data_IF_728565676282
#
_entry.id   IF_728565676282
#
_cell.length_a   1.000
_cell.length_b   1.000
_cell.length_c   1.000
_cell.angle_alpha   90.00
_cell.angle_beta   90.00
_cell.angle_gamma   90.00
#
_symmetry.space_group_name_H-M   'P 1'
#
loop_
_entity.id
_entity.type
_entity.pdbx_description
1 polymer ?
#
# COMPACT_ATOMS: atom_id res chain seq x y z
N UNK A 1 -0.30 -9.17 1.09
CA UNK A 1 -0.18 -8.31 2.24
C UNK A 1 -1.98 -8.64 3.24
N UNK A 2 -3.01 -8.95 2.68
CA UNK A 2 -3.88 -9.24 3.73
C UNK A 2 -4.03 -10.11 4.55
N UNK A 3 -3.35 -11.54 3.76
CA UNK A 3 -3.22 -12.73 5.20
C UNK A 3 -2.06 -12.52 6.12
N UNK A 4 -1.56 -11.15 5.92
CA UNK A 4 -0.03 -10.95 7.09
C UNK A 4 -0.85 -10.16 8.09
N UNK A 5 -1.51 -9.06 7.52
CA UNK A 5 -2.59 -8.26 7.99
C UNK A 5 -3.43 -9.04 9.22
N UNK A 6 -4.37 -10.04 8.58
CA UNK A 6 -4.67 -10.72 9.65
C UNK A 6 -4.07 -10.96 10.26
N UNK A 7 -3.14 -12.01 10.04
CA UNK A 7 -2.34 -12.53 10.91
C UNK A 7 -1.97 -12.01 12.05
N UNK A 8 -1.49 -10.39 11.43
CA UNK A 8 -1.28 -9.38 13.18
C UNK A 8 -2.28 -9.02 13.71
N UNK A 9 -3.30 -9.30 13.13
CA UNK A 9 -4.20 -9.33 13.93
C UNK A 9 -4.47 -10.27 15.17
N UNK A 10 -4.42 -11.59 14.84
CA UNK A 10 -4.81 -12.66 15.00
C UNK A 10 -4.17 -12.68 16.52
N UNK A 11 -2.28 -12.35 15.99
CA UNK A 11 -1.44 -13.16 16.97
C UNK A 11 -1.33 -11.74 17.99
N UNK A 12 -1.87 -10.73 17.33
CA UNK A 12 -1.36 -9.20 18.02
C UNK A 12 0.30 -9.33 17.95
N UNK A 13 0.50 -9.36 16.83
CA UNK A 13 2.06 -9.57 16.48
C UNK A 13 2.20 -7.76 15.55
N UNK A 14 3.13 -6.96 16.78
CA UNK A 14 3.55 -5.58 16.24
C UNK A 14 4.21 -5.74 14.96
N UNK A 15 5.29 -6.43 14.72
CA UNK A 15 6.28 -7.03 13.93
C UNK A 15 5.32 -7.18 12.59
N UNK A 16 4.71 -7.69 12.61
CA UNK A 16 3.98 -8.11 11.50
C UNK A 16 3.37 -6.87 11.02
N UNK A 17 2.74 -6.10 11.83
CA UNK A 17 2.18 -4.75 11.27
C UNK A 17 3.23 -3.57 10.73
N UNK A 18 4.42 -3.79 11.38
CA UNK A 18 5.28 -3.28 11.15
C UNK A 18 6.05 -3.16 9.48
N UNK A 19 5.63 -4.56 9.31
CA UNK A 19 5.97 -5.33 8.00
C UNK A 19 5.32 -4.41 6.72
N UNK A 20 3.89 -4.14 6.97
CA UNK A 20 2.99 -3.72 5.89
C UNK A 20 3.34 -2.80 5.28
N UNK A 21 3.92 -2.02 5.62
CA UNK A 21 4.04 -0.64 4.80
C UNK A 21 5.47 -1.11 4.03
N UNK A 22 6.39 -1.92 3.79
CA UNK A 22 7.47 -2.39 3.69
C UNK A 22 6.94 -3.31 2.31
N UNK A 23 5.81 -4.00 2.59
CA UNK A 23 5.10 -4.56 1.73
C UNK A 23 4.19 -3.98 0.46
N UNK A 24 4.08 -2.77 1.10
CA UNK A 24 3.00 -2.43 0.26
C UNK A 24 3.91 -1.22 -1.00
N UNK A 25 5.35 -1.31 -0.71
CA UNK A 25 6.33 -0.42 -1.57
C UNK A 25 5.94 -1.09 -3.00
N UNK A 26 6.48 -2.58 -3.21
CA UNK A 26 6.53 -3.16 -4.44
C UNK A 26 5.25 -2.69 -5.07
N UNK A 27 4.48 -2.42 -4.30
CA UNK A 27 2.76 -2.83 -5.15
C UNK A 27 2.59 -1.18 -5.28
N UNK A 28 3.30 0.10 -4.72
CA UNK A 28 2.99 1.33 -5.46
C UNK A 28 3.91 1.24 -6.69
N UNK A 29 5.10 0.96 -6.46
CA UNK A 29 6.01 0.83 -8.00
C UNK A 29 5.40 -0.01 -8.91
N UNK A 30 4.49 -1.06 -9.00
CA UNK A 30 3.93 -2.15 -9.67
C UNK A 30 2.92 -1.04 -10.20
N UNK A 31 2.06 -0.31 -9.41
CA UNK A 31 1.00 0.76 -9.92
C UNK A 31 1.77 2.00 -10.72
N UNK A 32 2.31 2.18 -10.19
CA UNK A 32 2.90 3.60 -11.19
C UNK A 32 3.76 3.03 -12.59
N UNK A 33 4.28 1.52 -12.82
CA UNK A 33 4.67 0.86 -13.90
C UNK A 33 3.41 0.57 -14.37
N UNK A 34 2.51 0.46 -14.16
CA UNK A 34 1.19 -0.08 -15.00
C UNK A 34 1.01 1.48 -15.80
N UNK A 35 0.83 1.87 -15.35
CA UNK A 35 0.39 3.77 -15.86
C UNK A 35 1.87 4.37 -16.93
N UNK A 36 2.79 3.84 -16.61
CA UNK A 36 3.78 4.38 -17.70
C UNK A 36 3.84 3.51 -19.30
N UNK A 37 3.59 1.90 -18.68
CA UNK A 37 3.23 1.05 -19.67
C UNK A 37 2.27 1.39 -20.57
N UNK A 38 1.07 1.77 -20.09
CA UNK A 38 -0.28 2.26 -20.49
C UNK A 38 -0.10 3.27 -21.33
N UNK A 39 0.80 4.33 -20.86
CA UNK A 39 1.16 5.52 -21.62
C UNK A 39 1.97 4.96 -22.98
N UNK A 40 2.87 3.91 -23.20
CA UNK A 40 3.51 3.63 -24.09
C UNK A 40 2.70 2.74 -25.53
N UNK A 41 1.28 3.20 -25.27
CA UNK A 41 0.04 1.87 -26.20
C UNK A 41 -0.66 2.82 -26.75
N UNK A 42 -0.36 4.21 -26.64
CA UNK A 42 -0.87 5.56 -27.28
C UNK A 42 -1.12 5.32 -28.27
N UNK A 43 -0.42 4.70 -29.43
CA UNK A 43 -0.67 4.82 -30.99
C UNK A 43 -1.33 4.02 -31.29
N UNK A 44 -1.90 3.09 -30.75
CA UNK A 44 -2.92 2.75 -31.17
C UNK A 44 -4.11 2.25 -30.20
N UNK A 45 -5.06 2.70 -30.42
CA UNK A 45 -6.43 3.19 -29.62
C UNK A 45 -6.82 1.52 -28.61
N UNK A 46 -6.62 0.22 -29.30
CA UNK A 46 -7.72 -0.22 -29.19
C UNK A 46 -6.46 -0.74 -28.16
N UNK A 47 -5.31 -0.87 -27.90
CA UNK A 47 -4.29 -1.63 -27.12
C UNK A 47 -4.24 -0.18 -25.61
N UNK A 48 -4.63 1.19 -26.20
CA UNK A 48 -4.81 1.82 -24.94
C UNK A 48 -5.72 1.84 -24.13
N UNK A 49 -7.09 1.36 -24.94
CA UNK A 49 -7.63 1.08 -24.48
C UNK A 49 -7.88 -0.05 -23.33
N UNK A 50 -7.19 -0.76 -23.53
CA UNK A 50 -7.12 -2.03 -22.48
C UNK A 50 -5.59 -1.96 -21.44
N UNK A 51 -5.00 -1.10 -21.85
CA UNK A 51 -4.03 -0.40 -20.88
C UNK A 51 -4.78 0.30 -20.14
N UNK A 52 -5.51 1.42 -20.24
CA UNK A 52 -5.95 2.27 -19.23
C UNK A 52 -6.86 1.09 -18.29
N UNK A 53 -7.57 0.67 -18.88
CA UNK A 53 -8.33 -1.08 -18.05
C UNK A 53 -7.73 -1.50 -17.25
N UNK A 54 -6.55 -1.99 -17.77
CA UNK A 54 -5.40 -2.80 -16.80
C UNK A 54 -4.86 -2.02 -15.84
N UNK A 55 -4.85 -0.18 -16.22
CA UNK A 55 -4.23 0.90 -14.63
C UNK A 55 -5.30 0.81 -13.67
N UNK A 56 -6.79 0.97 -14.62
CA UNK A 56 -7.73 0.99 -13.52
C UNK A 56 -7.51 -0.24 -12.07
N UNK A 57 -7.36 -2.06 -12.88
CA UNK A 57 -7.64 -2.98 -12.83
C UNK A 57 -6.24 -2.99 -10.83
N UNK A 58 -5.09 -2.10 -11.27
CA UNK A 58 -4.35 -2.00 -11.07
C UNK A 58 -4.36 -1.09 -9.28
N UNK A 59 -5.16 0.07 -9.85
CA UNK A 59 -5.16 0.99 -8.81
C UNK A 59 -6.02 0.41 -7.62
N UNK A 60 -7.23 -0.53 -7.99
CA UNK A 60 -8.37 -1.01 -7.24
C UNK A 60 -7.08 -2.10 -6.82
N UNK A 61 -6.23 -2.63 -7.23
CA UNK A 61 -5.17 -3.56 -5.97
C UNK A 61 -4.44 -3.14 -5.57
N UNK A 62 -3.56 -1.78 -5.61
CA UNK A 62 -3.45 -1.34 -4.92
C UNK A 62 -3.79 -0.55 -3.16
N UNK A 63 -5.25 0.01 -3.96
CA UNK A 63 -6.67 0.06 -2.41
C UNK A 63 -6.32 -1.18 -1.89
N UNK A 64 -6.15 -2.50 -1.95
CA UNK A 64 -6.80 -3.24 -0.91
C UNK A 64 -5.30 -3.41 -0.28
N UNK A 65 -3.90 -3.57 -0.91
CA UNK A 65 -2.75 -3.05 -0.15
C UNK A 65 -3.02 -2.23 1.00
N UNK A 66 -3.97 -0.91 0.61
CA UNK A 66 -3.89 0.21 1.47
C UNK A 66 -4.64 -0.23 2.44
N UNK A 67 -5.80 -1.10 2.09
CA UNK A 67 -6.39 -0.77 3.39
C UNK A 67 -5.68 -2.44 4.22
N UNK A 68 -5.13 -2.99 3.95
CA UNK A 68 -4.19 -3.74 4.80
C UNK A 68 -3.28 -3.01 5.48
N UNK A 69 -2.56 -2.26 4.72
CA UNK A 69 -1.87 -0.81 5.71
C UNK A 69 -2.62 -0.95 7.11
N UNK A 70 -4.01 0.00 6.84
CA UNK A 70 -4.91 0.30 7.72
C UNK A 70 -5.59 -0.24 8.72
N UNK A 71 -5.51 -1.43 8.59
CA UNK A 71 -5.81 -3.02 9.48
C UNK A 71 -4.12 -2.79 10.08
N UNK A 72 -3.15 -2.84 9.85
CA UNK A 72 -2.41 -2.80 10.24
C UNK A 72 -2.16 -1.88 11.56
N UNK A 73 -2.24 -0.24 11.11
CA UNK A 73 -2.24 0.51 11.94
C UNK A 73 -2.91 0.19 12.84
N UNK A 74 -4.51 -0.01 12.66
CA UNK A 74 -5.11 0.17 13.92
C UNK A 74 -5.01 -0.99 14.87
N UNK A 75 -4.57 -2.53 14.22
CA UNK A 75 -3.87 -3.44 15.35
C UNK A 75 -2.62 -2.87 16.26
N UNK A 76 -1.95 -2.04 15.45
CA UNK A 76 -0.69 -1.40 16.46
C UNK A 76 -0.99 -0.69 17.12
N UNK A 77 -2.34 0.21 17.27
CA UNK A 77 -3.25 0.70 18.06
C UNK A 77 -3.33 -0.69 19.22
N UNK A 78 -3.67 -1.09 18.90
CA UNK A 78 -4.39 -1.99 19.70
C UNK A 78 -3.41 -2.78 20.95
N UNK A 79 -2.23 -2.80 20.45
CA UNK A 79 -1.04 -3.69 20.73
C UNK A 79 -0.60 -2.55 21.68
N UNK A 80 -0.55 -1.20 20.60
CA UNK A 80 0.92 -0.48 21.57
C UNK A 80 -0.46 1.06 22.93
N UNK A 81 -1.45 0.98 22.12
CA UNK A 81 -1.98 2.07 22.64
C UNK A 81 -1.74 3.79 22.07
N UNK A 82 -0.81 3.42 21.13
CA UNK A 82 -0.64 4.88 20.08
C UNK A 82 -1.02 4.46 18.55
N UNK A 83 -1.55 5.33 18.33
CA UNK A 83 -1.92 5.38 16.81
C UNK A 83 -0.68 5.87 15.81
N UNK A 84 -0.61 5.10 15.25
CA UNK A 84 0.30 5.55 14.16
C UNK A 84 0.40 4.97 12.65
N UNK A 85 0.47 6.54 11.81
CA UNK A 85 0.25 6.35 9.88
C UNK A 85 1.42 5.52 9.74
N UNK A 86 1.38 4.27 9.09
CA UNK A 86 2.56 3.64 8.81
C UNK A 86 3.14 4.11 7.48
N UNK A 87 1.90 4.57 6.68
CA UNK A 87 2.32 4.80 5.09
C UNK A 87 3.21 6.30 5.19
N UNK A 88 3.47 7.08 6.29
CA UNK A 88 4.27 8.01 6.23
C UNK A 88 5.38 7.86 6.84
N UNK A 89 5.71 6.39 7.89
CA UNK A 89 6.95 5.89 7.93
C UNK A 89 7.36 5.68 6.72
N UNK A 90 6.89 4.79 5.85
CA UNK A 90 7.58 4.09 5.01
C UNK A 90 7.87 5.14 3.74
N UNK A 91 7.51 6.97 3.50
CA UNK A 91 7.96 7.55 3.11
C UNK A 91 8.74 8.60 3.68
N UNK A 92 9.17 8.49 4.66
CA UNK A 92 10.21 9.33 5.74
C UNK A 92 10.15 10.28 6.20
N UNK A 93 8.84 10.60 6.06
CA UNK A 93 8.39 11.95 6.67
C UNK A 93 9.04 12.45 7.69
N UNK A 94 9.45 13.33 7.61
CA UNK A 94 10.85 13.86 8.41
C UNK A 94 9.39 14.88 9.85
N UNK A 95 9.40 14.10 10.40
CA UNK A 95 8.70 15.36 11.00
C UNK A 95 9.15 15.92 11.95
N UNK A 96 8.61 16.53 12.77
CA UNK A 96 8.38 16.79 14.23
C UNK A 96 8.04 16.03 14.61
N UNK A 97 7.02 15.90 14.09
CA UNK A 97 6.34 15.48 14.54
C UNK A 97 6.82 14.76 14.43
N UNK A 98 7.43 14.29 13.22
CA UNK A 98 7.80 13.44 13.21
C UNK A 98 8.01 13.43 14.16
N UNK A 99 8.05 14.13 14.36
CA UNK A 99 8.90 13.96 15.25
C UNK A 99 8.04 14.24 15.87
N UNK A 100 7.70 14.29 16.04
CA UNK A 100 7.44 14.61 17.16
C UNK A 100 6.61 14.14 17.59
#
# INVERSE_FOLDING_TARGET
MIRTALEAFRARDLELCLKLPKMDDPVDRLNRGTHLEALKLADDPRALDWGLHMNLAARALERVGDNAVDIAEQVGFLITGEFREFTDASHEVPGPGANA
#
